data_IF_135107582795
#
_entry.id   IF_135107582795
#
_cell.length_a   1.000
_cell.length_b   1.000
_cell.length_c   1.000
_cell.angle_alpha   90.00
_cell.angle_beta   90.00
_cell.angle_gamma   90.00
#
_symmetry.space_group_name_H-M   'P 1'
#
loop_
_entity.id
_entity.type
_entity.pdbx_description
1 polymer ?
#
# COMPACT_ATOMS: atom_id res chain seq x y z
N UNK A 1 12.80 -10.99 -59.13
CA UNK A 1 11.85 -11.01 -60.22
C UNK A 1 10.35 -10.59 -59.59
N UNK A 2 9.95 -9.09 -59.56
CA UNK A 2 9.77 -8.29 -59.73
C UNK A 2 7.97 -8.25 -59.72
N UNK A 3 8.04 -7.25 -58.60
CA UNK A 3 6.25 -6.96 -58.01
C UNK A 3 5.80 -6.32 -59.13
N UNK A 4 4.32 -6.31 -59.37
CA UNK A 4 3.45 -5.23 -59.90
C UNK A 4 2.53 -6.15 -60.95
N UNK A 5 1.20 -6.30 -60.88
CA UNK A 5 -0.10 -6.64 -61.64
C UNK A 5 -0.97 -7.36 -61.18
N UNK A 6 -1.90 -6.97 -60.58
CA UNK A 6 -3.51 -7.37 -60.24
C UNK A 6 -4.42 -5.95 -59.80
N UNK A 7 -4.75 -5.49 -60.86
CA UNK A 7 -5.32 -4.19 -60.70
C UNK A 7 -6.35 -4.46 -62.41
N UNK A 8 -7.91 -5.05 -61.87
CA UNK A 8 -8.68 -4.54 -62.70
C UNK A 8 -9.57 -6.01 -62.73
N UNK A 9 -10.91 -5.17 -62.27
CA UNK A 9 -12.12 -6.12 -62.70
C UNK A 9 -12.48 -5.78 -61.73
N UNK A 10 -14.17 -4.61 -61.82
CA UNK A 10 -15.16 -4.25 -62.23
C UNK A 10 -16.30 -5.31 -61.91
N UNK A 11 -17.11 -4.27 -61.61
CA UNK A 11 -18.56 -4.65 -61.31
C UNK A 11 -19.39 -3.87 -59.86
N UNK A 12 -20.01 -2.82 -60.24
CA UNK A 12 -20.37 -2.23 -59.40
C UNK A 12 -22.21 -2.93 -58.78
N UNK A 13 -22.30 -2.63 -57.58
CA UNK A 13 -23.84 -2.21 -57.11
C UNK A 13 -23.62 -1.79 -55.68
N UNK A 14 -24.65 -0.80 -56.05
CA UNK A 14 -25.22 0.34 -54.71
C UNK A 14 -26.13 -0.33 -54.57
N UNK A 15 -26.14 -0.53 -53.10
CA UNK A 15 -27.13 -0.80 -52.03
C UNK A 15 -27.35 0.39 -50.86
N UNK A 16 -28.08 1.22 -51.09
CA UNK A 16 -28.42 2.28 -50.04
C UNK A 16 -28.91 1.61 -48.65
N UNK A 17 -27.88 1.46 -47.75
CA UNK A 17 -28.46 0.59 -46.32
C UNK A 17 -28.48 1.84 -45.05
N UNK A 18 -29.45 2.41 -44.60
CA UNK A 18 -30.00 2.63 -43.78
C UNK A 18 -28.73 3.13 -42.82
N UNK A 19 -29.00 4.50 -42.34
CA UNK A 19 -28.68 5.18 -40.91
C UNK A 19 -29.09 4.55 -39.63
N UNK A 20 -28.70 3.40 -39.51
CA UNK A 20 -29.19 2.90 -38.08
C UNK A 20 -28.04 3.70 -37.13
N UNK A 21 -29.04 5.06 -36.40
CA UNK A 21 -28.63 5.32 -34.97
C UNK A 21 -28.30 4.32 -33.99
N UNK A 22 -26.97 4.15 -33.97
CA UNK A 22 -26.24 3.12 -32.95
C UNK A 22 -26.64 4.09 -32.10
N UNK A 23 -27.48 4.44 -30.84
CA UNK A 23 -27.69 4.81 -29.69
C UNK A 23 -26.31 4.30 -28.80
N UNK A 24 -25.95 5.21 -28.45
CA UNK A 24 -24.65 5.99 -28.04
C UNK A 24 -24.38 4.80 -26.67
N UNK A 25 -24.81 3.54 -26.44
CA UNK A 25 -24.54 3.32 -24.73
C UNK A 25 -23.87 3.15 -24.39
N UNK A 26 -23.47 4.39 -23.14
CA UNK A 26 -22.43 4.94 -22.58
C UNK A 26 -21.62 3.64 -22.50
N UNK A 27 -20.39 3.76 -22.72
CA UNK A 27 -19.32 3.20 -22.02
C UNK A 27 -19.16 2.80 -20.71
N UNK A 28 -19.63 1.75 -20.03
CA UNK A 28 -19.45 1.80 -19.21
C UNK A 28 -18.24 1.06 -18.78
N UNK A 29 -17.08 1.22 -18.22
CA UNK A 29 -16.27 0.83 -17.68
C UNK A 29 -16.21 -0.59 -17.58
N UNK A 30 -15.59 -1.25 -18.36
CA UNK A 30 -15.54 -2.92 -18.01
C UNK A 30 -14.85 -2.97 -17.04
N UNK A 31 -15.78 -3.42 -15.98
CA UNK A 31 -14.83 -3.77 -14.81
C UNK A 31 -14.03 -4.61 -15.10
N UNK A 32 -12.92 -4.85 -15.25
CA UNK A 32 -12.08 -5.66 -15.24
C UNK A 32 -12.42 -6.73 -14.38
N UNK A 33 -12.15 -8.37 -14.68
CA UNK A 33 -12.54 -9.51 -13.64
C UNK A 33 -11.41 -9.81 -12.78
N UNK A 34 -10.58 -8.82 -13.10
CA UNK A 34 -9.03 -9.32 -12.65
C UNK A 34 -9.31 -9.54 -11.17
N UNK A 35 -8.70 -10.78 -10.36
CA UNK A 35 -8.62 -11.23 -9.32
C UNK A 35 -7.54 -11.06 -8.76
N UNK A 36 -6.75 -10.37 -7.41
CA UNK A 36 -5.87 -10.16 -6.89
C UNK A 36 -5.83 -10.71 -5.45
N UNK A 37 -4.84 -11.75 -5.44
CA UNK A 37 -4.64 -12.82 -4.30
C UNK A 37 -2.95 -11.86 -3.67
N UNK A 38 -3.29 -11.16 -2.91
CA UNK A 38 -1.94 -10.59 -2.13
C UNK A 38 -1.72 -10.94 -0.66
N UNK A 39 -0.61 -11.02 0.02
CA UNK A 39 -0.31 -11.50 1.46
C UNK A 39 0.42 -10.00 2.08
N UNK A 40 -0.20 -9.92 3.75
CA UNK A 40 0.57 -8.74 4.14
C UNK A 40 1.22 -9.48 5.12
N UNK A 41 2.45 -9.08 5.56
CA UNK A 41 3.62 -9.75 6.78
C UNK A 41 3.52 -9.12 7.67
N UNK A 42 3.14 -8.68 9.02
CA UNK A 42 3.24 -7.62 10.11
C UNK A 42 4.44 -7.90 10.91
N UNK A 43 4.47 -6.98 11.83
CA UNK A 43 5.28 -7.13 12.88
C UNK A 43 5.06 -7.24 14.28
N UNK A 44 3.83 -7.53 13.99
CA UNK A 44 2.76 -7.69 15.28
C UNK A 44 2.63 -8.80 15.85
N UNK A 45 1.83 -9.53 17.24
CA UNK A 45 1.41 -10.81 17.28
C UNK A 45 0.07 -10.98 16.77
N UNK A 46 -0.27 -12.12 16.86
CA UNK A 46 -1.64 -12.65 15.91
C UNK A 46 -2.56 -11.35 16.80
N UNK A 47 -3.78 -10.84 16.24
CA UNK A 47 -4.79 -9.90 17.26
C UNK A 47 -4.00 -9.27 18.30
N UNK A 48 -2.52 -8.41 18.21
CA UNK A 48 -2.00 -7.72 19.17
C UNK A 48 -3.35 -6.27 18.89
N UNK A 49 -3.50 -6.10 20.22
CA UNK A 49 -4.59 -4.74 20.18
C UNK A 49 -4.10 -3.43 19.73
N UNK A 50 -4.94 -3.22 18.38
CA UNK A 50 -4.75 -1.54 18.09
C UNK A 50 -3.85 -1.69 16.84
N UNK A 51 -2.79 -2.44 16.76
CA UNK A 51 -1.93 -2.62 15.79
C UNK A 51 -2.52 -3.74 15.03
N UNK A 52 -2.23 -4.94 15.27
CA UNK A 52 -2.49 -6.41 14.89
C UNK A 52 -4.22 -6.40 13.97
N UNK A 53 -5.12 -5.52 15.32
CA UNK A 53 -6.40 -6.41 14.91
C UNK A 53 -6.58 -4.96 13.69
N UNK A 54 -5.93 -3.95 14.20
CA UNK A 54 -6.39 -2.73 12.53
C UNK A 54 -5.91 -3.41 10.97
N UNK A 55 -4.73 -4.30 11.26
CA UNK A 55 -4.51 -4.71 9.62
C UNK A 55 -5.95 -5.76 9.22
N UNK A 56 -6.24 -6.62 10.16
CA UNK A 56 -7.42 -7.11 10.08
C UNK A 56 -8.49 -6.60 9.24
N UNK A 57 -8.90 -5.36 10.13
CA UNK A 57 -10.10 -4.37 9.51
C UNK A 57 -9.49 -3.68 7.98
N UNK A 58 -7.89 -3.43 8.01
CA UNK A 58 -7.83 -3.20 6.94
C UNK A 58 -7.98 -3.91 6.09
N UNK A 59 -7.77 -4.85 5.78
CA UNK A 59 -7.73 -6.08 4.84
C UNK A 59 -9.63 -6.19 4.32
N UNK A 60 -10.19 -6.37 5.77
CA UNK A 60 -11.67 -6.52 5.51
C UNK A 60 -12.66 -5.07 4.41
N UNK A 61 -11.96 -3.89 4.67
CA UNK A 61 -11.86 -3.15 3.88
C UNK A 61 -12.09 -2.95 2.16
N UNK A 62 -10.31 -3.17 2.19
CA UNK A 62 -9.85 -3.79 0.62
C UNK A 62 -10.56 -4.48 0.10
N UNK A 63 -11.29 -5.95 0.59
CA UNK A 63 -11.95 -6.59 -0.24
C UNK A 63 -13.21 -5.78 -0.48
N UNK A 64 -13.97 -5.29 0.80
CA UNK A 64 -14.97 -5.10 0.37
C UNK A 64 -14.82 -3.97 -0.84
N UNK A 65 -14.46 -2.24 -0.40
CA UNK A 65 -14.04 -1.74 -1.65
C UNK A 65 -13.67 -2.35 -2.88
N UNK A 66 -12.82 -2.92 -3.17
CA UNK A 66 -13.05 -3.93 -4.21
C UNK A 66 -13.80 -5.10 -5.05
N UNK A 67 -14.92 -5.04 -4.23
CA UNK A 67 -16.13 -5.94 -4.55
C UNK A 67 -15.25 -7.51 -4.51
N UNK A 68 -14.39 -7.24 -3.50
CA UNK A 68 -13.97 -9.20 -3.37
C UNK A 68 -12.88 -9.32 -4.90
N UNK A 69 -12.38 -8.26 -5.79
CA UNK A 69 -11.60 -8.42 -6.65
C UNK A 69 -9.96 -8.73 -5.93
N UNK A 70 -9.26 -7.92 -4.93
CA UNK A 70 -8.91 -8.03 -3.72
C UNK A 70 -8.70 -8.73 -2.77
N UNK A 71 -8.03 -9.71 -2.60
CA UNK A 71 -8.01 -10.50 -1.31
C UNK A 71 -6.67 -11.10 -0.77
N UNK A 72 -6.85 -10.39 0.56
CA UNK A 72 -5.47 -10.01 1.28
C UNK A 72 -5.49 -11.30 2.16
N UNK A 73 -4.02 -12.11 2.61
CA UNK A 73 -4.09 -13.15 3.55
C UNK A 73 -3.11 -12.40 4.68
N UNK A 74 -3.40 -12.24 5.98
CA UNK A 74 -2.60 -10.95 7.03
C UNK A 74 -1.75 -12.53 7.69
N UNK A 75 -0.49 -12.36 7.84
CA UNK A 75 0.08 -13.51 8.41
C UNK A 75 0.88 -12.57 9.67
N UNK A 76 0.82 -13.02 10.82
CA UNK A 76 1.30 -11.98 12.26
C UNK A 76 3.13 -12.25 12.03
N UNK A 77 3.36 -11.94 12.72
CA UNK A 77 4.97 -11.84 13.38
C UNK A 77 5.39 -13.27 13.55
N UNK A 78 6.46 -13.69 12.63
CA UNK A 78 6.83 -15.35 12.61
C UNK A 78 6.23 -16.45 12.07
N UNK A 79 4.86 -15.96 11.50
CA UNK A 79 4.03 -17.11 10.61
C UNK A 79 4.86 -17.07 9.64
N UNK A 80 5.14 -16.39 8.80
CA UNK A 80 5.54 -16.56 6.88
C UNK A 80 7.19 -16.12 7.27
N UNK A 81 7.03 -14.98 7.77
CA UNK A 81 9.15 -14.53 8.03
C UNK A 81 8.94 -13.76 9.35
N UNK A 82 10.19 -13.56 9.86
CA UNK A 82 10.65 -13.06 11.11
C UNK A 82 10.12 -11.60 10.88
N UNK A 83 9.70 -11.45 11.99
CA UNK A 83 9.12 -9.92 12.02
C UNK A 83 9.62 -8.95 11.74
N UNK A 84 11.20 -8.55 11.50
CA UNK A 84 11.92 -7.40 11.31
C UNK A 84 12.78 -7.75 9.94
N UNK A 85 12.14 -8.48 9.05
CA UNK A 85 12.53 -8.76 8.06
C UNK A 85 11.25 -8.54 7.11
N UNK A 86 10.40 -7.75 7.62
CA UNK A 86 9.17 -7.36 7.02
C UNK A 86 9.62 -6.54 5.78
N UNK A 87 10.37 -5.65 5.89
CA UNK A 87 10.43 -4.53 4.95
C UNK A 87 11.43 -5.11 3.72
N UNK A 88 12.23 -6.02 4.02
CA UNK A 88 13.25 -6.79 2.90
C UNK A 88 12.30 -7.46 1.96
N UNK A 89 11.35 -8.20 2.70
CA UNK A 89 10.37 -9.53 2.26
C UNK A 89 9.57 -7.99 0.97
N UNK A 90 9.06 -7.19 1.67
CA UNK A 90 8.59 -6.72 0.65
C UNK A 90 9.22 -5.40 -0.30
N UNK A 91 10.62 -5.07 0.09
CA UNK A 91 11.55 -4.66 -1.07
C UNK A 91 11.48 -5.39 -1.83
N UNK A 92 12.04 -6.61 -1.78
CA UNK A 92 12.55 -7.72 -2.50
C UNK A 92 11.24 -8.35 -3.48
N UNK A 93 10.00 -7.73 -3.07
CA UNK A 93 9.06 -8.62 -3.94
C UNK A 93 7.99 -9.93 -3.92
N UNK A 94 8.78 -10.78 -2.46
CA UNK A 94 8.73 -11.69 -1.86
C UNK A 94 7.36 -11.45 -1.19
N UNK A 95 6.37 -10.64 -0.81
CA UNK A 95 5.42 -10.69 -0.42
C UNK A 95 4.67 -9.15 -0.92
N UNK A 96 3.47 -8.69 -0.93
CA UNK A 96 3.34 -7.80 -1.66
C UNK A 96 2.72 -6.51 -0.94
N UNK A 97 2.51 -6.74 0.65
CA UNK A 97 2.17 -5.53 1.68
C UNK A 97 2.97 -5.95 2.86
N UNK A 98 3.38 -5.18 3.55
CA UNK A 98 4.24 -5.19 5.02
C UNK A 98 3.61 -4.14 6.02
N UNK A 99 3.14 -4.30 7.31
CA UNK A 99 2.66 -3.55 7.98
C UNK A 99 3.93 -3.53 9.70
N UNK A 100 4.24 -2.59 9.28
CA UNK A 100 5.48 -2.50 10.94
C UNK A 100 5.63 -0.63 11.27
N UNK A 101 6.08 -0.79 11.93
CA UNK A 101 6.69 0.79 12.73
C UNK A 101 7.80 0.97 11.70
N UNK A 102 7.75 2.34 11.12
CA UNK A 102 8.54 2.71 10.60
C UNK A 102 10.27 2.91 11.23
N UNK A 103 10.13 3.39 12.49
CA UNK A 103 11.81 3.08 12.99
C UNK A 103 12.34 2.08 13.38
N UNK A 104 11.52 0.60 12.93
CA UNK A 104 12.15 -0.71 13.08
C UNK A 104 13.27 -0.07 11.61
N UNK A 105 13.37 0.16 10.74
CA UNK A 105 14.02 0.57 9.88
C UNK A 105 15.28 1.49 9.74
N UNK A 106 15.60 1.54 10.62
CA UNK A 106 16.40 2.65 10.85
C UNK A 106 17.83 2.44 10.35
N UNK A 107 18.13 0.98 10.26
CA UNK A 107 19.37 -0.02 9.81
C UNK A 107 19.20 0.39 8.36
N UNK A 108 18.17 0.33 7.59
CA UNK A 108 17.76 0.84 6.16
C UNK A 108 18.33 2.01 5.97
N UNK A 109 16.90 2.93 6.84
CA UNK A 109 17.71 4.25 6.15
C UNK A 109 16.90 4.98 7.58
N UNK A 110 17.90 5.60 8.04
CA UNK A 110 18.40 6.44 9.17
C UNK A 110 17.00 7.64 9.78
N UNK A 111 16.64 7.89 8.24
CA UNK A 111 15.39 8.92 8.26
C UNK A 111 14.06 8.51 8.16
N UNK A 112 14.13 6.79 8.22
CA UNK A 112 12.64 6.30 7.98
C UNK A 112 12.15 6.55 9.43
N UNK A 113 12.72 6.67 10.86
CA UNK A 113 12.06 6.45 12.05
C UNK A 113 11.73 8.06 12.47
N UNK A 114 11.64 8.94 11.40
CA UNK A 114 10.35 10.36 11.39
C UNK A 114 9.43 10.45 10.93
N UNK A 115 9.04 8.81 10.21
CA UNK A 115 7.73 8.78 9.81
C UNK A 115 6.97 7.88 10.99
N UNK A 116 7.30 7.30 12.08
CA UNK A 116 7.04 7.49 13.36
C UNK A 116 6.87 8.22 14.48
N UNK A 117 6.62 7.31 15.77
CA UNK A 117 6.67 7.93 16.95
C UNK A 117 8.42 8.58 17.05
N UNK A 118 8.96 9.41 17.80
CA UNK A 118 9.64 10.39 18.20
C UNK A 118 9.95 10.54 19.77
N UNK A 119 10.50 10.51 20.87
CA UNK A 119 10.18 11.03 21.66
C UNK A 119 10.02 12.84 21.77
N UNK A 120 9.12 13.01 22.21
CA UNK A 120 8.82 14.58 22.14
C UNK A 120 8.72 14.91 20.94
N UNK A 121 8.46 14.27 19.72
CA UNK A 121 8.32 14.82 19.01
C UNK A 121 6.67 15.10 18.81
N UNK A 122 6.02 14.85 17.06
CA UNK A 122 4.55 15.21 17.22
C UNK A 122 3.83 14.60 17.61
N UNK A 123 2.67 14.48 17.97
CA UNK A 123 1.40 13.79 18.39
C UNK A 123 0.58 12.96 17.69
N UNK A 124 -0.29 12.29 17.79
CA UNK A 124 -0.69 11.19 16.76
C UNK A 124 -1.69 12.64 15.54
N UNK A 125 -1.81 13.31 16.23
CA UNK A 125 -2.89 14.41 14.57
C UNK A 125 -1.85 15.10 14.26
N UNK A 126 -0.89 15.85 14.80
CA UNK A 126 0.12 16.52 13.90
C UNK A 126 0.73 15.33 13.27
N UNK A 127 0.97 14.37 13.42
CA UNK A 127 1.28 13.47 12.60
C UNK A 127 1.20 13.22 11.62
N UNK A 128 -0.36 13.19 11.41
CA UNK A 128 -1.38 12.83 10.50
C UNK A 128 -1.40 14.25 9.94
N UNK A 129 -1.28 15.76 9.96
CA UNK A 129 -1.62 16.96 9.80
C UNK A 129 -0.42 16.98 8.98
N UNK A 130 1.24 16.67 9.03
CA UNK A 130 2.52 16.65 8.61
C UNK A 130 2.42 15.40 7.84
N UNK A 131 2.13 14.46 7.75
CA UNK A 131 2.43 13.36 6.29
C UNK A 131 1.07 13.68 5.40
N UNK A 132 -0.02 13.94 5.73
CA UNK A 132 -0.96 14.39 4.69
C UNK A 132 -1.23 16.00 3.80
N UNK A 133 -0.87 16.76 4.84
CA UNK A 133 -1.10 18.31 4.45
C UNK A 133 0.70 18.91 4.75
N UNK A 134 1.87 18.46 5.35
CA UNK A 134 2.98 19.28 5.66
C UNK A 134 3.80 18.61 4.97
N UNK A 135 3.59 17.60 3.65
CA UNK A 135 4.43 17.02 2.71
C UNK A 135 5.77 15.84 2.96
N UNK A 136 4.78 15.23 4.68
CA UNK A 136 5.81 14.22 4.93
C UNK A 136 5.66 12.91 4.18
N UNK A 137 4.29 12.77 3.87
CA UNK A 137 4.18 11.48 2.82
C UNK A 137 4.92 11.32 1.52
N UNK A 138 5.39 12.68 1.08
CA UNK A 138 5.99 12.93 -0.21
C UNK A 138 7.79 12.52 0.06
N UNK A 139 8.11 13.06 1.65
CA UNK A 139 9.24 13.03 1.92
C UNK A 139 9.46 11.33 2.25
N UNK A 140 8.71 10.91 2.97
CA UNK A 140 8.44 9.47 3.02
C UNK A 140 8.65 8.66 2.00
N UNK A 141 7.75 8.31 0.99
CA UNK A 141 7.58 8.08 -0.75
C UNK A 141 9.48 8.25 -0.86
N UNK A 142 9.88 9.36 -0.78
CA UNK A 142 11.36 9.72 -1.56
C UNK A 142 12.46 8.75 -0.81
N UNK A 143 12.07 8.75 0.43
CA UNK A 143 12.73 8.10 1.55
C UNK A 143 13.10 6.20 1.36
N UNK A 144 11.71 6.10 0.57
CA UNK A 144 11.40 4.49 0.57
C UNK A 144 11.41 4.15 -0.90
N UNK A 145 11.78 5.20 -1.96
CA UNK A 145 11.46 4.57 -3.31
C UNK A 145 13.43 3.82 -3.63
N UNK A 146 14.34 4.05 -3.30
CA UNK A 146 15.36 3.46 -3.13
C UNK A 146 15.19 1.95 -3.32
N UNK A 147 14.08 1.65 -2.15
CA UNK A 147 13.87 0.76 -1.50
C UNK A 147 12.48 -0.36 -2.51
N UNK A 148 12.20 0.17 -3.49
CA UNK A 148 11.01 -0.36 -4.41
C UNK A 148 9.81 -0.07 -3.38
N UNK A 149 9.49 0.44 -2.35
CA UNK A 149 8.37 0.73 -1.76
C UNK A 149 7.62 1.62 -1.48
N UNK A 150 6.76 1.98 -1.09
CA UNK A 150 5.70 2.84 -1.46
C UNK A 150 4.53 2.74 0.50
N UNK A 151 5.31 3.81 0.75
CA UNK A 151 4.86 3.74 2.17
C UNK A 151 3.38 4.33 2.64
N UNK A 152 2.29 3.79 3.08
CA UNK A 152 1.38 4.56 3.51
C UNK A 152 1.02 4.44 5.48
N UNK A 153 0.41 5.74 6.00
CA UNK A 153 0.10 5.58 7.32
C UNK A 153 -1.56 4.75 7.47
N UNK A 154 -0.84 3.62 8.53
CA UNK A 154 -1.82 2.66 8.76
C UNK A 154 -2.29 2.24 9.91
N UNK A 155 -2.15 3.78 10.95
CA UNK A 155 -2.75 3.61 12.32
C UNK A 155 -1.37 4.22 13.35
N UNK A 156 -2.02 4.15 14.46
CA UNK A 156 -1.40 4.64 16.08
C UNK A 156 -1.41 4.49 17.05
N UNK A 157 -0.79 4.13 17.93
CA UNK A 157 -1.14 3.54 19.53
C UNK A 157 -1.46 4.90 20.26
N UNK A 158 -1.71 6.29 20.21
CA UNK A 158 -1.72 7.34 20.61
C UNK A 158 -0.44 7.97 21.40
N UNK A 159 -0.96 7.79 22.62
CA UNK A 159 0.33 8.63 23.69
C UNK A 159 1.36 7.75 24.28
N UNK A 160 2.55 7.33 23.61
CA UNK A 160 3.39 6.20 24.64
C UNK A 160 4.04 6.68 26.00
N UNK A 161 4.07 5.93 26.26
CA UNK A 161 5.17 5.84 28.56
C UNK A 161 6.14 5.86 27.85
N UNK A 162 7.12 7.50 28.21
CA UNK A 162 8.44 7.11 28.12
C UNK A 162 9.45 5.74 28.55
N UNK A 163 8.59 5.33 29.71
CA UNK A 163 9.16 4.37 30.47
C UNK A 163 8.84 3.36 31.58
N UNK A 164 9.03 2.31 32.18
CA UNK A 164 8.80 1.66 33.15
C UNK A 164 9.90 1.39 34.30
N UNK A 165 9.64 1.92 35.00
CA UNK A 165 10.69 2.00 36.29
C UNK A 165 10.20 1.49 37.49
N UNK A 166 11.22 0.71 38.35
CA UNK A 166 11.22 0.30 39.44
C UNK A 166 11.36 1.34 40.30
N UNK A 167 12.14 2.73 39.95
CA UNK A 167 11.80 3.90 41.46
C UNK A 167 11.43 4.97 40.21
N UNK A 168 11.76 5.83 41.33
CA UNK A 168 10.97 7.36 40.76
C UNK A 168 12.88 7.86 40.06
N UNK A 169 12.13 8.65 38.58
CA UNK A 169 13.07 9.12 38.23
C UNK A 169 13.26 10.48 37.86
N UNK A 170 13.95 11.74 38.11
CA UNK A 170 14.02 13.17 38.67
C UNK A 170 14.88 13.48 37.68
N UNK A 171 16.12 12.96 37.11
CA UNK A 171 17.30 13.89 36.05
C UNK A 171 17.39 12.90 35.39
N UNK A 172 18.32 12.85 34.08
CA UNK A 172 18.65 11.74 33.46
C UNK A 172 19.98 11.23 33.93
N UNK A 173 20.29 11.37 35.05
CA UNK A 173 22.03 11.04 36.21
C UNK A 173 21.00 9.45 36.54
N UNK A 174 19.78 9.41 36.69
CA UNK A 174 19.15 8.52 37.51
C UNK A 174 19.25 6.72 36.63
#
# INVERSE_FOLDING_TARGET
MKRRDFLAGVGGAAALTACSSSTDNGAGSARSDERFQWRIVTTWAPNFPGLGTAVNRLVDYLERMSGGRLRVRVYAAGELIPAFEVFDAVSRGTVEMGHGAAYYWRGQSEAAQFFASIPFGLSAHEMNGWLYYGGGLDLWREVYAPFNLVPFPAGNTGVQTGGWFNRRIESVAD
#
